data_IF_709117981366
#
_entry.id   IF_709117981366
#
_cell.length_a   1.000
_cell.length_b   1.000
_cell.length_c   1.000
_cell.angle_alpha   90.00
_cell.angle_beta   90.00
_cell.angle_gamma   90.00
#
_symmetry.space_group_name_H-M   'P 1'
#
loop_
_entity.id
_entity.type
_entity.pdbx_description
1 polymer ?
#
# COMPACT_ATOMS: atom_id res chain seq x y z
N UNK A 1 -29.41 -5.77 1.01
CA UNK A 1 -29.45 -6.78 1.97
C UNK A 1 -27.85 -6.77 2.90
N UNK A 2 -28.22 -6.81 4.12
CA UNK A 2 -27.43 -6.54 5.12
C UNK A 2 -26.28 -7.65 4.88
N UNK A 3 -25.12 -7.78 4.73
CA UNK A 3 -24.08 -8.35 4.63
C UNK A 3 -24.50 -9.55 5.39
N UNK A 4 -24.23 -11.06 5.13
CA UNK A 4 -24.51 -12.21 5.50
C UNK A 4 -23.42 -12.70 6.77
N UNK A 5 -22.15 -12.32 6.18
CA UNK A 5 -20.91 -12.58 6.99
C UNK A 5 -20.20 -11.48 6.64
N UNK A 6 -18.79 -11.26 7.35
CA UNK A 6 -17.47 -10.63 7.68
C UNK A 6 -16.41 -11.42 7.25
N UNK A 7 -15.53 -10.98 6.67
CA UNK A 7 -14.71 -11.31 6.32
C UNK A 7 -13.37 -10.10 6.35
N UNK A 8 -12.38 -10.62 7.30
CA UNK A 8 -10.77 -9.51 7.44
C UNK A 8 -9.63 -9.79 7.04
N UNK A 9 -9.11 -9.16 6.12
CA UNK A 9 -8.43 -9.34 5.17
C UNK A 9 -7.16 -8.41 6.84
N UNK A 10 -6.11 -9.71 6.86
CA UNK A 10 -5.16 -8.73 7.70
C UNK A 10 -3.58 -8.76 6.75
N UNK A 11 -2.58 -7.96 6.64
CA UNK A 11 -1.91 -7.69 6.07
C UNK A 11 -0.31 -7.00 7.13
N UNK A 12 0.62 -6.88 7.20
CA UNK A 12 2.08 -6.26 7.84
C UNK A 12 3.07 -6.38 7.36
N UNK A 13 3.84 -5.68 7.37
CA UNK A 13 5.47 -5.96 7.02
C UNK A 13 5.65 -5.86 5.92
N UNK A 14 4.62 -5.21 5.13
CA UNK A 14 4.72 -4.21 3.39
C UNK A 14 5.92 -3.72 3.44
N UNK A 15 6.62 -3.23 4.27
CA UNK A 15 7.44 -2.28 3.82
C UNK A 15 8.11 -1.16 2.88
N UNK A 16 6.50 -0.62 2.29
CA UNK A 16 6.55 0.12 0.46
C UNK A 16 7.32 1.27 0.89
N UNK A 17 8.74 1.22 0.03
CA UNK A 17 9.56 2.12 0.29
C UNK A 17 9.64 3.42 -1.02
N UNK A 18 10.70 3.83 -1.77
CA UNK A 18 10.44 4.59 -3.25
C UNK A 18 9.87 3.63 -4.39
N UNK A 19 9.67 2.80 -4.40
CA UNK A 19 9.38 1.56 -5.76
C UNK A 19 10.56 1.60 -5.63
N UNK A 20 10.25 -0.02 -6.48
CA UNK A 20 11.23 -1.46 -7.35
C UNK A 20 12.53 -0.02 -8.22
N UNK A 21 12.11 0.70 -8.88
CA UNK A 21 12.96 2.10 -9.54
C UNK A 21 12.95 3.25 -8.79
N UNK A 22 14.12 3.40 -8.95
CA UNK A 22 13.91 5.61 -8.46
C UNK A 22 14.99 6.11 -9.28
N UNK A 23 14.57 7.45 -10.44
CA UNK A 23 15.35 7.64 -10.93
C UNK A 23 15.80 7.04 -12.33
N UNK A 24 15.23 5.76 -12.69
CA UNK A 24 15.05 4.82 -14.25
C UNK A 24 16.28 3.85 -13.40
N UNK A 25 16.63 3.47 -12.29
CA UNK A 25 17.94 2.33 -11.83
C UNK A 25 17.00 1.99 -10.63
N UNK A 26 17.82 0.21 -10.79
CA UNK A 26 16.97 -0.65 -9.38
C UNK A 26 17.12 0.28 -8.25
N UNK A 27 16.09 0.48 -7.67
CA UNK A 27 15.78 1.07 -6.35
C UNK A 27 16.88 -0.24 -5.10
N UNK A 28 17.95 -0.40 -4.23
CA UNK A 28 18.61 -1.31 -4.19
C UNK A 28 17.79 -1.56 -2.21
N UNK A 29 16.89 0.04 -1.80
CA UNK A 29 15.97 0.31 -0.64
C UNK A 29 14.93 -0.37 -0.88
N UNK A 30 14.47 -1.15 -1.95
CA UNK A 30 13.17 -1.18 -2.00
C UNK A 30 13.07 -2.88 -1.29
N UNK A 31 11.98 -2.76 -0.62
CA UNK A 31 11.57 -4.41 -0.15
C UNK A 31 10.46 -5.09 -0.65
N UNK A 32 9.57 -4.23 -0.66
CA UNK A 32 8.17 -4.51 -1.64
C UNK A 32 8.13 -5.02 -2.87
N UNK A 33 8.16 -5.68 -3.58
CA UNK A 33 8.05 -6.65 -4.78
C UNK A 33 7.01 -7.12 -5.46
N UNK A 34 5.56 -7.13 -4.28
CA UNK A 34 4.42 -7.86 -4.32
C UNK A 34 2.58 -6.87 -4.62
N UNK A 35 3.37 -6.00 -5.42
CA UNK A 35 2.54 -4.90 -5.75
C UNK A 35 1.31 -5.72 -6.60
N UNK A 36 1.41 -6.08 -7.58
CA UNK A 36 0.76 -6.94 -8.85
C UNK A 36 -0.21 -7.75 -7.76
N UNK A 37 0.76 -8.79 -6.94
CA UNK A 37 -0.01 -9.99 -6.17
C UNK A 37 -0.90 -9.40 -5.02
N UNK A 38 -0.63 -8.14 -4.61
CA UNK A 38 -1.56 -7.27 -3.10
C UNK A 38 -2.36 -6.93 -3.79
N UNK A 39 -2.98 -6.31 -5.25
CA UNK A 39 -3.56 -5.82 -5.81
C UNK A 39 -4.29 -6.54 -6.54
N UNK A 40 -4.07 -8.14 -6.88
CA UNK A 40 -5.05 -9.22 -6.72
C UNK A 40 -5.51 -9.77 -6.09
N UNK A 41 -4.85 -9.62 -4.46
CA UNK A 41 -5.42 -9.71 -3.42
C UNK A 41 -6.45 -9.43 -3.45
N UNK A 42 -6.59 -7.98 -2.74
CA UNK A 42 -7.68 -7.12 -2.97
C UNK A 42 -8.56 -7.38 -3.86
N UNK A 43 -8.21 -7.37 -4.99
CA UNK A 43 -9.70 -7.68 -6.02
C UNK A 43 -10.44 -8.73 -6.11
N UNK A 44 -9.67 -9.68 -5.65
CA UNK A 44 -10.50 -11.05 -5.84
C UNK A 44 -11.43 -10.98 -4.28
N UNK A 45 -11.25 -10.69 -3.30
CA UNK A 45 -11.82 -10.62 -1.72
C UNK A 45 -13.02 -9.09 -2.36
N UNK A 46 -13.22 -8.18 -3.06
CA UNK A 46 -13.82 -7.01 -3.11
C UNK A 46 -14.51 -7.11 -4.08
N UNK A 47 -14.72 -8.41 -4.81
CA UNK A 47 -15.31 -8.04 -6.31
C UNK A 47 -15.96 -9.96 -5.75
N UNK A 48 -16.90 -10.27 -6.92
CA UNK A 48 -17.81 -11.65 -7.13
C UNK A 48 -18.32 -11.69 -5.96
N UNK A 49 -18.36 -12.96 -5.77
CA UNK A 49 -19.21 -13.40 -4.36
C UNK A 49 -18.33 -13.16 -3.25
N UNK A 50 -17.33 -12.47 -2.66
CA UNK A 50 -17.14 -12.17 -1.48
C UNK A 50 -16.74 -10.66 -1.16
N UNK A 51 -17.49 -9.77 -2.66
CA UNK A 51 -17.63 -8.48 -2.51
C UNK A 51 -19.07 -8.52 -2.67
N UNK A 52 -20.19 -9.49 -3.43
CA UNK A 52 -21.11 -8.93 -3.29
C UNK A 52 -22.29 -9.49 -1.95
N UNK A 53 -21.25 -10.17 -1.28
CA UNK A 53 -22.30 -10.43 -0.50
C UNK A 53 -21.76 -10.47 0.88
N UNK A 54 -20.60 -10.27 0.95
CA UNK A 54 -19.57 -10.09 2.89
C UNK A 54 -19.59 -8.75 2.40
N UNK A 55 -19.34 -8.44 4.17
CA UNK A 55 -18.58 -7.23 4.31
C UNK A 55 -17.20 -7.33 4.73
N UNK A 56 -16.61 -6.49 3.44
CA UNK A 56 -15.08 -6.93 3.76
C UNK A 56 -13.92 -6.17 4.39
N UNK A 57 -13.29 -6.44 5.31
CA UNK A 57 -12.66 -5.34 6.02
C UNK A 57 -10.83 -5.91 5.49
N UNK A 58 -10.24 -4.65 5.67
CA UNK A 58 -8.50 -4.77 5.34
C UNK A 58 -8.32 -3.87 6.63
N UNK A 59 -7.46 -4.70 7.46
CA UNK A 59 -6.75 -4.60 8.55
C UNK A 59 -4.93 -4.02 8.14
N UNK A 60 -4.45 -3.51 7.69
CA UNK A 60 -3.25 -2.54 7.76
C UNK A 60 -2.23 -2.95 9.30
N UNK A 61 -1.98 -4.06 9.71
CA UNK A 61 -1.27 -4.14 10.92
C UNK A 61 -0.36 -3.87 11.67
N UNK A 62 0.68 -2.89 10.55
CA UNK A 62 1.81 -2.03 10.76
C UNK A 62 2.74 -2.07 9.87
N UNK A 63 4.01 -1.44 9.75
CA UNK A 63 5.01 -1.57 9.04
C UNK A 63 4.96 -2.07 7.84
N UNK A 64 3.38 -0.74 6.91
CA UNK A 64 3.24 -1.13 5.41
C UNK A 64 4.01 -0.18 5.06
N UNK A 65 4.22 0.91 5.33
CA UNK A 65 4.92 2.61 4.75
C UNK A 65 6.59 2.01 5.24
N UNK A 66 7.67 1.96 4.79
CA UNK A 66 8.78 2.26 5.01
C UNK A 66 9.65 3.93 4.78
N UNK A 67 8.94 4.42 6.20
CA UNK A 67 9.90 6.07 5.47
C UNK A 67 11.44 5.90 5.49
N UNK A 68 12.00 5.19 6.47
CA UNK A 68 13.45 4.99 6.64
C UNK A 68 13.97 5.10 5.19
N UNK A 69 13.66 4.04 4.62
CA UNK A 69 14.54 3.33 3.06
C UNK A 69 13.65 4.74 2.06
N UNK A 70 13.18 6.16 1.90
CA UNK A 70 13.02 6.53 1.14
C UNK A 70 13.75 8.11 0.85
N UNK A 71 14.86 7.96 0.07
CA UNK A 71 15.36 9.09 0.20
C UNK A 71 14.89 10.63 -0.51
N UNK A 72 15.69 11.87 0.11
CA UNK A 72 15.01 13.15 -0.08
C UNK A 72 16.05 13.55 -0.98
N UNK A 73 15.81 13.98 -2.13
CA UNK A 73 16.73 14.35 -3.38
C UNK A 73 18.15 13.77 -3.40
N UNK A 74 17.68 12.22 -3.04
CA UNK A 74 18.65 11.51 -3.28
C UNK A 74 19.23 11.10 -1.62
N UNK A 75 19.50 11.37 -0.98
CA UNK A 75 20.15 11.82 0.23
C UNK A 75 18.80 11.07 1.45
N UNK A 76 19.28 10.05 1.95
CA UNK A 76 18.61 9.35 3.47
C UNK A 76 18.83 10.58 4.51
N UNK A 77 17.99 11.53 5.41
CA UNK A 77 18.12 12.01 5.99
C UNK A 77 17.44 11.37 7.12
N UNK A 78 18.53 12.04 8.61
CA UNK A 78 18.36 11.26 9.78
C UNK A 78 17.56 12.54 10.68
N UNK A 79 16.92 13.76 10.37
CA UNK A 79 16.25 14.32 10.55
C UNK A 79 14.50 14.69 9.65
N UNK A 80 13.54 14.16 10.44
CA UNK A 80 12.31 13.81 9.60
C UNK A 80 11.36 14.88 10.29
N UNK A 81 11.52 15.59 9.69
CA UNK A 81 9.89 16.69 9.65
C UNK A 81 8.49 16.67 8.88
N UNK A 82 7.58 17.38 9.95
CA UNK A 82 6.24 17.02 9.40
C UNK A 82 6.12 17.13 7.80
N UNK A 83 6.70 17.77 7.27
CA UNK A 83 6.60 18.43 5.61
C UNK A 83 7.78 17.44 4.82
N UNK A 84 9.09 16.56 5.78
CA UNK A 84 9.63 15.47 4.72
C UNK A 84 9.07 14.43 5.18
N UNK A 85 8.19 14.30 6.19
CA UNK A 85 7.70 12.98 6.19
C UNK A 85 6.19 12.50 4.95
N UNK A 86 5.65 14.05 5.06
CA UNK A 86 4.34 13.66 3.77
C UNK A 86 5.19 14.08 2.57
N UNK A 87 6.35 14.41 2.28
CA UNK A 87 7.33 14.06 0.53
C UNK A 87 7.70 12.96 0.64
N UNK A 88 8.37 12.14 1.78
CA UNK A 88 8.46 10.89 1.64
C UNK A 88 6.86 9.78 1.41
N UNK A 89 5.44 10.06 1.93
CA UNK A 89 4.86 8.99 1.62
C UNK A 89 3.92 9.40 0.07
N UNK A 90 4.64 10.64 -0.45
CA UNK A 90 4.33 11.13 -1.74
C UNK A 90 5.07 10.41 -2.97
N UNK A 91 6.35 10.09 -2.18
CA UNK A 91 7.30 9.21 -2.93
C UNK A 91 7.23 7.56 -3.12
N UNK A 92 6.52 7.54 -1.79
CA UNK A 92 5.93 5.91 -1.29
C UNK A 92 4.44 5.82 -2.74
N UNK A 93 3.76 6.45 -2.39
CA UNK A 93 2.40 6.15 -3.34
C UNK A 93 2.85 6.50 -4.77
N UNK A 94 3.89 7.44 -5.24
CA UNK A 94 4.39 7.15 -6.47
C UNK A 94 4.89 5.99 -7.13
N UNK A 95 6.15 5.39 -6.00
CA UNK A 95 6.55 3.87 -6.01
C UNK A 95 5.92 2.77 -6.34
N UNK A 96 4.88 3.17 -5.97
CA UNK A 96 3.50 2.45 -5.49
C UNK A 96 2.35 2.43 -6.56
N UNK A 97 2.11 3.04 -7.75
CA UNK A 97 0.96 3.47 -8.05
C UNK A 97 -0.27 2.57 -8.51
N UNK A 98 0.34 1.25 -8.34
CA UNK A 98 -1.05 0.13 -8.68
C UNK A 98 -1.67 -0.29 -7.08
N UNK A 99 -0.81 0.02 -5.80
CA UNK A 99 -1.33 -0.52 -4.87
C UNK A 99 -2.28 0.77 -4.40
N UNK A 100 -1.39 2.15 -4.68
CA UNK A 100 -2.29 3.45 -4.38
C UNK A 100 -3.61 2.97 -4.66
N UNK A 101 -4.10 2.83 -6.15
CA UNK A 101 -5.00 2.49 -6.97
C UNK A 101 -6.16 1.50 -6.71
N UNK A 102 -5.54 0.08 -6.07
CA UNK A 102 -5.99 -0.49 -5.64
C UNK A 102 -6.76 -0.38 -4.30
N UNK A 103 -5.85 0.48 -3.23
CA UNK A 103 -6.41 0.98 -1.93
C UNK A 103 -7.58 1.17 -2.43
N UNK A 104 -7.92 2.96 -3.20
CA UNK A 104 -8.29 3.98 -3.43
C UNK A 104 -9.75 3.26 -3.58
N UNK A 105 -9.70 2.15 -5.02
CA UNK A 105 -10.79 1.34 -5.29
C UNK A 105 -11.29 0.53 -4.41
N UNK A 106 -10.27 -0.07 -3.62
CA UNK A 106 -10.95 -0.54 -2.38
C UNK A 106 -12.13 0.35 -1.04
N UNK A 107 -11.24 1.51 -1.20
CA UNK A 107 -12.33 2.08 -0.02
C UNK A 107 -13.82 3.23 -0.42
N UNK A 108 -13.65 2.65 -1.84
CA UNK A 108 -14.97 3.21 -2.56
C UNK A 108 -16.06 2.20 -2.31
N UNK A 109 -15.56 1.24 -2.03
CA UNK A 109 -16.58 0.01 -2.14
C UNK A 109 -17.37 0.08 -0.71
N UNK A 110 -18.59 -0.13 -0.30
CA UNK A 110 -19.30 -0.11 0.74
C UNK A 110 -18.56 -1.22 2.01
N UNK A 111 -18.62 -1.00 2.94
CA UNK A 111 -18.29 -1.49 4.18
C UNK A 111 -19.51 -2.98 4.88
#
# INVERSE_FOLDING_TARGET
MAPTRKIILSTSDMHLSAGAFLDGVQNPHEDFFFDREFCEFLEYFSTGPYGDECAVELVLNGDVLDFLNVPIQGEFIDEVTASLAVEKLRLIFAGHPEVTSALQDFVKKPG
#
